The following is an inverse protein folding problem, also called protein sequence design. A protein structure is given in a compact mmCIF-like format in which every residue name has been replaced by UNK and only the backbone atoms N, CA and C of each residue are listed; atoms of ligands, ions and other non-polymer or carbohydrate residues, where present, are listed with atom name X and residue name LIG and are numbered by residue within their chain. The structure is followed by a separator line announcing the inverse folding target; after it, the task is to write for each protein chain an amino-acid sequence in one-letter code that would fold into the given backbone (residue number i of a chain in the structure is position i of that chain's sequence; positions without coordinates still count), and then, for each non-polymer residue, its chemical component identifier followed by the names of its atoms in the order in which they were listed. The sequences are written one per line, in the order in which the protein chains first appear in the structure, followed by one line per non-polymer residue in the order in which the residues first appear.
data_IF_297966666473
#
_entry.id   IF_297966666473
#
_cell.length_a   1.000
_cell.length_b   1.000
_cell.length_c   1.000
_cell.angle_alpha   90.00
_cell.angle_beta   90.00
_cell.angle_gamma   90.00
#
_symmetry.space_group_name_H-M   'P 1'
#
loop_
_entity.id
_entity.type
_entity.pdbx_description
1 polymer ?
#
# COMPACT_ATOMS: atom_id res chain seq x y z
N UNK A 1 -24.85 -34.01 14.34
CA UNK A 1 -25.05 -32.63 14.01
C UNK A 1 -24.65 -31.65 15.20
N UNK A 2 -23.59 -30.88 14.82
CA UNK A 2 -22.59 -30.01 15.50
C UNK A 2 -23.71 -28.64 15.17
N UNK A 3 -24.25 -27.83 16.34
CA UNK A 3 -24.89 -27.15 16.63
C UNK A 3 -23.63 -25.85 16.59
N UNK A 4 -23.62 -25.38 15.32
CA UNK A 4 -22.84 -24.01 15.31
C UNK A 4 -23.65 -23.21 16.23
N UNK A 5 -23.20 -22.68 17.87
CA UNK A 5 -22.91 -21.51 18.35
C UNK A 5 -23.44 -20.16 17.50
N UNK A 6 -24.54 -20.11 17.72
CA UNK A 6 -24.69 -18.32 17.51
C UNK A 6 -23.96 -17.10 18.22
N UNK A 7 -22.95 -17.09 17.06
CA UNK A 7 -22.41 -15.64 17.73
C UNK A 7 -23.30 -14.60 17.39
N UNK A 8 -23.71 -14.00 18.51
CA UNK A 8 -24.30 -13.19 18.91
C UNK A 8 -23.09 -11.98 18.46
N UNK A 9 -22.99 -11.07 16.88
CA UNK A 9 -22.87 -9.83 17.28
C UNK A 9 -23.00 -8.77 17.66
N UNK A 10 -23.45 -8.31 18.81
CA UNK A 10 -23.73 -7.31 19.69
C UNK A 10 -22.99 -6.32 18.48
N UNK A 11 -23.23 -5.72 17.72
CA UNK A 11 -23.28 -4.61 16.76
C UNK A 11 -23.40 -2.93 17.21
N UNK A 12 -23.41 -3.01 18.24
CA UNK A 12 -23.19 -1.99 18.76
C UNK A 12 -22.18 -0.86 18.35
N UNK A 13 -22.22 -0.45 17.56
CA UNK A 13 -21.54 0.22 16.39
C UNK A 13 -20.24 0.85 16.56
N UNK A 14 -18.91 0.00 17.16
CA UNK A 14 -17.74 0.63 17.00
C UNK A 14 -17.55 0.92 15.36
N UNK A 15 -17.24 1.75 15.78
CA UNK A 15 -16.44 2.36 14.70
C UNK A 15 -15.55 1.30 13.98
N UNK A 16 -15.42 1.20 12.74
CA UNK A 16 -14.46 0.05 12.26
C UNK A 16 -13.25 0.95 12.25
N UNK A 17 -12.38 -0.45 12.66
CA UNK A 17 -11.07 0.33 12.89
C UNK A 17 -10.11 -0.78 12.04
N UNK A 18 -9.56 0.08 11.28
CA UNK A 18 -8.40 -0.03 10.33
C UNK A 18 -6.99 -0.92 10.65
N UNK A 19 -5.97 -1.76 9.98
CA UNK A 19 -5.07 -1.85 10.75
C UNK A 19 -4.34 -0.62 10.75
N UNK A 20 -3.39 -0.92 12.19
CA UNK A 20 -2.56 0.12 11.99
C UNK A 20 -0.95 -0.36 11.74
N UNK A 21 -0.66 0.25 10.71
CA UNK A 21 0.83 -0.13 9.68
C UNK A 21 0.93 0.49 8.49
N UNK A 22 1.89 0.72 7.91
CA UNK A 22 2.43 1.05 6.34
C UNK A 22 1.44 0.24 5.28
N UNK A 23 0.89 1.42 4.58
CA UNK A 23 0.53 0.63 3.50
C UNK A 23 0.79 1.14 2.23
N UNK A 24 0.86 0.39 1.13
CA UNK A 24 1.35 0.74 -0.39
C UNK A 24 0.39 1.59 -1.17
N UNK A 25 0.38 2.53 -1.70
CA UNK A 25 -0.14 3.76 -2.31
C UNK A 25 0.22 3.46 -3.93
N UNK A 26 1.34 2.45 -4.11
CA UNK A 26 1.52 2.29 -5.54
C UNK A 26 2.91 3.04 -6.06
N UNK A 27 3.13 3.40 -7.48
CA UNK A 27 4.43 3.86 -7.91
C UNK A 27 4.60 5.54 -7.06
N UNK A 28 5.60 5.64 -6.22
CA UNK A 28 5.91 7.08 -5.96
C UNK A 28 5.79 7.85 -7.15
N UNK A 29 6.33 7.99 -8.26
CA UNK A 29 6.52 9.23 -9.36
C UNK A 29 5.45 9.67 -10.21
N UNK A 30 4.05 8.18 -9.80
CA UNK A 30 2.68 8.97 -10.26
C UNK A 30 2.26 10.24 -9.55
N UNK A 31 2.62 10.31 -8.51
CA UNK A 31 2.19 11.22 -7.57
C UNK A 31 2.67 12.53 -7.61
N UNK A 32 4.20 13.02 -8.73
CA UNK A 32 4.93 13.82 -9.20
C UNK A 32 4.47 14.61 -10.80
N UNK A 33 2.98 14.04 -10.83
CA UNK A 33 2.41 15.12 -12.38
C UNK A 33 2.39 16.28 -11.48
N UNK A 34 2.14 16.84 -10.96
CA UNK A 34 1.51 18.46 -10.15
C UNK A 34 0.61 18.27 -10.08
N UNK A 35 -0.08 17.73 -10.02
CA UNK A 35 -1.55 17.16 -9.97
C UNK A 35 -1.96 17.21 -8.68
N UNK A 36 -3.32 17.09 -7.71
CA UNK A 36 -3.74 16.07 -6.69
C UNK A 36 -4.18 15.28 -7.37
N UNK A 37 -4.02 14.35 -6.34
CA UNK A 37 -4.70 12.69 -6.23
C UNK A 37 -5.43 12.20 -5.24
N UNK A 38 -6.55 12.28 -5.65
CA UNK A 38 -8.10 11.16 -4.27
C UNK A 38 -7.80 9.69 -5.00
N UNK A 39 -7.98 9.78 -3.34
CA UNK A 39 -7.10 8.77 -2.30
C UNK A 39 -8.75 8.47 -1.85
N UNK A 40 -9.32 7.40 -1.80
CA UNK A 40 -10.37 6.62 -1.25
C UNK A 40 -9.93 5.35 -0.06
N UNK A 41 -9.57 5.46 0.68
CA UNK A 41 -9.05 4.93 2.23
C UNK A 41 -9.44 5.06 3.49
N UNK A 42 -8.94 3.69 3.76
CA UNK A 42 -9.17 4.40 5.56
C UNK A 42 -11.01 4.45 5.44
N UNK A 43 -12.16 4.01 5.44
CA UNK A 43 -13.02 4.83 5.08
C UNK A 43 -13.59 6.75 5.01
N UNK A 44 -12.68 6.84 4.41
CA UNK A 44 -12.37 8.04 4.06
C UNK A 44 -11.81 8.53 2.70
N UNK A 45 -11.37 10.38 2.69
CA UNK A 45 -11.26 10.35 1.56
C UNK A 45 -9.98 11.62 1.90
N UNK A 46 -8.98 11.15 1.19
CA UNK A 46 -7.60 12.30 1.03
C UNK A 46 -7.38 12.48 -0.06
N UNK A 47 -6.39 13.73 -0.31
CA UNK A 47 -5.99 14.40 -1.00
C UNK A 47 -4.12 14.04 -1.15
N UNK A 48 -3.79 13.58 -2.00
CA UNK A 48 -1.98 13.23 -1.84
C UNK A 48 -0.87 14.24 -3.30
N UNK A 49 -0.36 14.76 -2.90
CA UNK A 49 0.16 15.52 -4.13
C UNK A 49 1.92 15.93 -4.11
N UNK A 50 2.77 16.01 -4.90
CA UNK A 50 4.18 16.31 -4.74
C UNK A 50 4.48 17.82 -4.25
N UNK A 51 5.10 17.94 -3.02
CA UNK A 51 5.51 19.45 -3.07
C UNK A 51 6.83 19.46 -3.90
N UNK A 52 7.18 21.06 -4.22
CA UNK A 52 8.62 21.36 -5.07
C UNK A 52 9.16 20.60 -4.66
N UNK A 53 9.85 20.42 -3.37
CA UNK A 53 10.72 19.64 -2.85
C UNK A 53 10.97 18.04 -3.15
N UNK A 54 10.20 17.81 -3.75
CA UNK A 54 9.89 16.36 -4.38
C UNK A 54 9.36 15.23 -3.03
N UNK A 55 9.07 15.91 -1.74
CA UNK A 55 8.57 14.93 -1.15
C UNK A 55 6.76 15.00 -1.06
N UNK A 56 6.22 14.00 -1.23
CA UNK A 56 4.86 13.29 -1.50
C UNK A 56 4.32 13.60 -0.41
N UNK A 57 3.18 14.57 -0.09
CA UNK A 57 2.33 14.86 0.79
C UNK A 57 1.05 14.20 0.64
N UNK A 58 0.35 13.65 1.92
CA UNK A 58 -1.53 13.63 2.37
C UNK A 58 -2.01 13.81 3.45
N UNK A 59 -2.94 14.40 2.67
CA UNK A 59 -3.67 15.63 3.61
C UNK A 59 -5.84 14.72 3.88
N UNK A 60 -5.98 14.80 4.98
CA UNK A 60 -7.52 14.52 5.28
C UNK A 60 -7.89 15.79 3.74
N UNK A 61 -8.99 14.96 2.94
CA UNK A 61 -9.77 15.83 1.80
C UNK A 61 -11.03 17.19 2.29
N UNK A 62 -11.49 16.60 2.67
CA UNK A 62 -12.71 17.12 3.27
C UNK A 62 -11.60 18.51 4.16
N UNK A 63 -12.06 19.83 3.96
CA UNK A 63 -11.74 21.06 4.21
C UNK A 63 -12.37 21.62 5.65
N UNK A 64 -11.29 21.84 6.27
CA UNK A 64 -11.94 22.09 7.85
C UNK A 64 -12.93 23.26 7.79
N UNK A 65 -12.75 23.82 6.83
CA UNK A 65 -13.85 24.99 7.07
C UNK A 65 -15.16 25.09 6.57
N UNK A 66 -15.68 24.04 5.78
CA UNK A 66 -17.48 23.71 5.15
C UNK A 66 -17.59 22.33 4.69
N UNK A 67 -16.02 22.08 4.57
CA UNK A 67 -16.28 20.18 3.94
C UNK A 67 -16.14 19.86 2.73
N UNK A 68 -15.81 21.18 2.17
CA UNK A 68 -15.31 21.19 0.76
C UNK A 68 -13.79 19.77 0.29
N UNK A 69 -14.22 19.38 -0.75
CA UNK A 69 -12.87 18.16 -0.89
C UNK A 69 -11.89 19.16 -2.16
N UNK A 70 -11.02 19.19 -1.24
CA UNK A 70 -9.72 19.67 -1.47
C UNK A 70 -9.28 18.89 -2.56
N UNK A 71 -9.32 17.30 -2.64
CA UNK A 71 -9.01 16.96 -3.97
C UNK A 71 -9.19 17.49 -5.16
N UNK A 72 -10.31 18.43 -5.29
CA UNK A 72 -11.07 18.85 -6.53
C UNK A 72 -10.59 20.28 -6.53
N UNK A 73 -10.03 20.83 -5.76
CA UNK A 73 -8.90 22.12 -5.94
C UNK A 73 -7.89 22.27 -6.55
N UNK A 74 -7.48 22.72 -6.48
CA UNK A 74 -5.66 23.29 -7.60
C UNK A 74 -4.85 22.99 -6.52
N UNK A 75 -3.33 22.95 -7.05
CA UNK A 75 -1.96 22.89 -6.32
C UNK A 75 -1.52 24.32 -7.01
N UNK A 76 -0.99 25.08 -5.97
CA UNK A 76 -0.39 26.43 -6.32
C UNK A 76 0.76 26.31 -5.26
N UNK A 77 1.60 26.63 -5.60
CA UNK A 77 2.97 27.25 -4.65
C UNK A 77 3.36 25.94 -3.90
N UNK A 78 3.00 24.60 -3.71
CA UNK A 78 3.01 23.61 -2.81
C UNK A 78 1.88 23.81 -1.62
N UNK A 79 0.62 24.24 -1.93
CA UNK A 79 -0.40 24.37 -1.13
C UNK A 79 -1.21 23.78 -2.15
N UNK A 80 -2.49 23.01 -1.31
CA UNK A 80 -3.77 22.86 -1.77
C UNK A 80 -4.73 23.65 -1.48
N UNK A 81 -5.35 24.40 -2.86
CA UNK A 81 -6.30 25.35 -2.85
C UNK A 81 -7.67 25.00 -2.88
N UNK A 82 -8.46 24.93 -1.57
CA UNK A 82 -9.66 24.12 -1.56
C UNK A 82 -10.78 25.33 -2.42
N UNK A 83 -11.23 24.04 -3.65
CA UNK A 83 -11.99 24.88 -4.76
C UNK A 83 -13.81 25.70 -4.61
N UNK A 84 -13.68 25.72 -2.85
CA UNK A 84 -15.12 26.63 -3.05
C UNK A 84 -14.53 27.65 -2.43
N UNK A 85 -13.59 28.21 -1.04
CA UNK A 85 -13.71 29.21 -0.70
C UNK A 85 -12.53 30.13 -0.40
N UNK A 86 -11.30 28.60 -1.16
CA UNK A 86 -9.88 28.98 -1.64
C UNK A 86 -8.86 29.47 -0.66
N UNK A 87 -9.40 28.53 0.41
CA UNK A 87 -8.45 28.61 1.42
C UNK A 87 -7.02 27.85 1.15
N UNK A 88 -6.04 27.76 1.29
CA UNK A 88 -4.70 27.66 0.77
C UNK A 88 -3.93 26.61 2.55
N UNK A 89 -3.93 25.36 2.01
CA UNK A 89 -3.65 24.50 3.03
C UNK A 89 -1.37 23.63 2.68
N UNK A 90 -0.98 24.05 3.58
CA UNK A 90 0.62 23.42 3.27
C UNK A 90 0.53 22.10 3.78
N UNK A 91 1.73 21.91 3.40
CA UNK A 91 2.38 19.91 3.59
C UNK A 91 2.05 19.50 4.72
N UNK A 92 1.98 20.44 6.33
CA UNK A 92 1.43 20.33 7.51
C UNK A 92 0.32 19.82 7.82
N UNK A 93 -0.75 21.02 6.76
CA UNK A 93 -2.07 20.47 6.68
C UNK A 93 -2.21 22.07 7.40
N UNK A 94 -1.58 22.74 7.73
CA UNK A 94 -1.94 24.22 8.45
C UNK A 94 -2.45 25.30 7.12
N UNK A 95 -3.68 25.82 7.79
CA UNK A 95 -3.87 26.77 6.59
C UNK A 95 -3.19 28.08 6.43
N UNK A 96 -2.55 28.42 5.48
CA UNK A 96 -1.54 29.33 5.87
C UNK A 96 -1.98 30.92 4.88
N UNK A 97 -3.24 30.90 4.01
CA UNK A 97 -3.98 31.93 3.41
C UNK A 97 -4.75 31.33 3.66
N UNK A 98 -6.22 32.70 3.86
CA UNK A 98 -7.03 32.88 3.53
C UNK A 98 -7.50 34.13 2.70
N UNK A 99 -8.05 34.20 1.63
CA UNK A 99 -7.68 35.44 0.68
C UNK A 99 -8.49 36.48 0.86
N UNK A 100 -9.43 36.42 1.51
CA UNK A 100 -10.55 37.55 1.91
C UNK A 100 -10.16 37.90 3.47
N UNK A 101 -9.34 37.91 4.64
CA UNK A 101 -9.28 37.85 5.62
C UNK A 101 -7.74 37.59 6.23
N UNK A 102 -7.66 39.04 7.39
CA UNK A 102 -6.33 39.12 7.67
C UNK A 102 -5.60 38.42 8.30
N UNK A 103 -6.47 37.49 9.09
CA UNK A 103 -6.11 36.74 10.27
C UNK A 103 -6.80 35.53 10.38
N UNK A 104 -5.60 34.22 9.92
CA UNK A 104 -6.14 33.14 10.24
C UNK A 104 -6.35 32.31 11.19
N UNK A 105 -7.86 31.64 11.60
CA UNK A 105 -8.01 31.06 12.83
C UNK A 105 -6.46 30.34 13.28
N UNK A 106 -6.66 30.49 14.44
CA UNK A 106 -5.27 29.53 14.62
C UNK A 106 -5.66 28.21 15.03
N UNK A 107 -6.88 27.35 14.58
CA UNK A 107 -6.94 26.45 14.66
C UNK A 107 -7.69 25.58 13.39
N UNK A 108 -7.03 26.86 12.34
CA UNK A 108 -7.21 26.19 10.56
C UNK A 108 -6.26 25.50 10.32
N UNK A 109 -6.58 24.21 10.18
CA UNK A 109 -5.61 22.66 9.99
C UNK A 109 -6.56 21.44 9.86
N UNK A 110 -5.88 20.98 8.68
CA UNK A 110 -6.44 19.62 8.32
C UNK A 110 -5.25 18.59 8.77
N UNK A 111 -5.85 17.19 8.92
CA UNK A 111 -4.39 16.02 9.49
C UNK A 111 -3.82 16.33 8.22
N UNK A 112 -2.43 15.93 8.33
CA UNK A 112 -1.28 15.51 7.51
C UNK A 112 -1.06 14.13 8.12
N UNK A 113 -0.98 13.18 7.03
CA UNK A 113 -0.56 12.18 6.84
C UNK A 113 0.78 12.05 6.86
N UNK A 114 1.62 10.64 7.65
CA UNK A 114 2.81 10.39 7.66
C UNK A 114 2.95 9.44 6.35
N UNK A 115 4.37 9.69 5.50
CA UNK A 115 4.52 9.27 4.22
C UNK A 115 5.57 8.84 4.37
N UNK A 116 5.85 7.36 3.77
CA UNK A 116 7.64 6.78 3.33
C UNK A 116 7.65 6.58 2.14
N UNK A 117 8.78 6.75 1.84
CA UNK A 117 8.93 6.26 -0.10
C UNK A 117 10.31 5.18 0.51
N UNK A 118 10.02 4.19 -0.20
CA UNK A 118 11.20 3.15 -0.80
C UNK A 118 10.75 2.34 -1.91
N UNK A 119 11.72 2.02 -2.18
CA UNK A 119 11.87 0.53 -3.26
C UNK A 119 10.65 1.46 -4.50
N UNK A 120 11.36 2.65 -4.76
CA UNK A 120 10.17 3.48 -5.45
C UNK A 120 8.89 3.29 -5.24
N UNK A 121 8.06 3.09 -4.45
CA UNK A 121 6.73 2.80 -3.86
C UNK A 121 6.90 4.06 -2.66
N UNK A 122 5.28 4.41 -2.75
CA UNK A 122 4.83 5.34 -1.64
C UNK A 122 4.24 4.42 -0.87
N UNK A 123 4.54 4.98 0.75
CA UNK A 123 3.68 4.23 1.09
C UNK A 123 2.81 5.09 2.34
N UNK A 124 1.84 4.94 3.27
CA UNK A 124 0.88 5.76 4.22
C UNK A 124 0.85 4.94 5.39
N UNK A 125 1.20 5.64 6.75
CA UNK A 125 1.08 5.25 7.91
C UNK A 125 -0.69 5.64 8.55
N UNK A 126 -1.03 4.78 8.72
CA UNK A 126 -2.27 4.31 9.62
C UNK A 126 -2.23 4.06 11.04
N UNK A 127 -2.74 4.99 11.50
CA UNK A 127 -2.54 4.31 13.17
C UNK A 127 -3.59 5.03 14.03
N UNK A 128 -4.73 4.22 14.23
CA UNK A 128 -6.73 4.94 14.96
C UNK A 128 -5.97 5.89 16.15
N UNK A 129 -4.90 5.32 16.87
CA UNK A 129 -4.21 5.52 18.21
C UNK A 129 -3.75 6.89 17.84
N UNK A 130 -3.23 7.58 16.80
CA UNK A 130 -2.64 9.08 16.58
C UNK A 130 -0.77 8.35 16.54
N UNK A 131 -0.55 7.80 16.58
CA UNK A 131 0.94 7.58 17.08
C UNK A 131 1.47 7.08 15.99
N UNK A 132 3.18 7.89 15.97
CA UNK A 132 4.11 7.17 14.89
C UNK A 132 4.62 5.44 15.19
N UNK A 133 4.81 5.38 14.12
CA UNK A 133 5.59 3.97 14.00
C UNK A 133 6.70 3.81 14.95
N UNK A 134 6.46 2.56 15.50
CA UNK A 134 7.41 2.03 16.89
C UNK A 134 9.29 1.58 15.90
N UNK A 135 10.37 2.11 16.33
CA UNK A 135 11.32 1.64 15.97
C UNK A 135 11.52 0.09 15.63
N UNK A 136 11.85 0.24 14.61
CA UNK A 136 12.00 -1.51 13.73
C UNK A 136 10.38 -1.79 12.35
N UNK A 137 9.67 -0.89 12.69
CA UNK A 137 8.24 -1.04 12.36
C UNK A 137 8.50 -0.11 10.67
N UNK A 138 8.95 -0.65 9.96
CA UNK A 138 9.47 0.08 8.61
C UNK A 138 9.13 -0.94 7.45
N UNK A 139 9.12 -0.54 6.27
CA UNK A 139 9.13 -1.14 5.09
C UNK A 139 10.53 -1.48 4.62
N UNK A 140 10.82 -2.56 4.41
CA UNK A 140 12.75 -3.00 4.18
C UNK A 140 13.10 -2.37 2.53
N UNK A 141 14.11 -1.82 2.89
CA UNK A 141 14.69 -1.84 1.77
C UNK A 141 15.18 -3.14 0.66
N UNK A 142 14.97 -3.30 -0.62
CA UNK A 142 15.01 -4.63 -1.30
C UNK A 142 16.65 -4.32 -1.82
N UNK A 143 17.05 -5.29 -1.59
CA UNK A 143 18.60 -5.28 -2.09
C UNK A 143 18.70 -4.73 -3.33
N UNK A 144 17.36 -5.57 -4.05
CA UNK A 144 17.10 -5.54 -5.86
C UNK A 144 17.23 -4.39 -6.11
N UNK A 145 17.07 -3.23 -5.52
CA UNK A 145 17.04 -1.85 -6.30
C UNK A 145 18.11 -1.36 -5.97
N UNK A 146 19.92 -1.84 -5.50
CA UNK A 146 21.08 -1.59 -5.46
C UNK A 146 21.59 -2.20 -6.67
N UNK A 147 20.93 -3.13 -7.24
CA UNK A 147 21.79 -3.99 -8.37
C UNK A 147 21.07 -3.65 -9.37
N UNK A 148 22.19 -2.98 -10.56
CA UNK A 148 21.87 -2.57 -12.22
C UNK A 148 21.62 -3.17 -12.99
N UNK A 149 21.16 -4.81 -12.82
CA UNK A 149 20.53 -5.89 -13.52
C UNK A 149 19.11 -5.91 -13.04
N UNK A 150 18.90 -4.82 -12.20
CA UNK A 150 17.22 -5.24 -12.35
C UNK A 150 16.90 -3.99 -12.93
N UNK A 151 15.26 -4.40 -13.30
CA UNK A 151 14.39 -3.16 -13.99
C UNK A 151 13.49 -2.97 -12.30
N UNK A 152 13.89 -1.36 -12.24
CA UNK A 152 13.29 -0.79 -10.88
C UNK A 152 12.10 -0.34 -11.04
N UNK A 153 12.05 -0.48 -12.63
CA UNK A 153 10.50 0.09 -12.77
C UNK A 153 9.10 -0.71 -12.42
N UNK A 154 8.36 -0.69 -11.47
CA UNK A 154 7.13 -1.67 -10.70
C UNK A 154 6.33 -1.91 -12.09
N UNK A 155 6.06 -2.81 -12.58
CA UNK A 155 4.49 -3.00 -13.20
C UNK A 155 3.44 -3.22 -12.13
N UNK A 156 2.87 -2.73 -11.90
CA UNK A 156 1.35 -2.77 -10.73
C UNK A 156 0.35 -2.73 -11.71
N UNK A 157 -0.84 -3.42 -11.16
CA UNK A 157 -2.06 -3.53 -11.81
C UNK A 157 -2.84 -3.20 -9.97
N UNK A 158 -4.22 -3.00 -10.52
CA UNK A 158 -4.69 -2.39 -9.44
C UNK A 158 -6.18 -3.66 -9.24
N UNK A 159 -6.78 -4.05 -8.42
CA UNK A 159 -8.40 -4.53 -8.25
C UNK A 159 -8.96 -3.91 -7.02
N UNK A 160 -9.88 -3.70 -7.10
CA UNK A 160 -11.30 -3.42 -6.15
C UNK A 160 -11.82 -4.73 -5.84
N UNK A 161 -11.58 -5.19 -4.52
CA UNK A 161 -12.06 -6.58 -3.76
C UNK A 161 -13.13 -6.16 -2.95
N UNK A 162 -14.15 -6.80 -3.07
CA UNK A 162 -15.40 -6.46 -2.14
C UNK A 162 -15.63 -7.17 -0.94
N UNK A 163 -14.23 -7.53 -0.22
CA UNK A 163 -14.43 -8.43 0.70
C UNK A 163 -13.74 -8.23 2.18
N UNK A 164 -13.51 -8.15 3.17
CA UNK A 164 -12.48 -7.86 4.24
C UNK A 164 -10.80 -8.06 3.50
N UNK A 165 -10.28 -6.66 3.83
CA UNK A 165 -8.71 -7.11 3.71
C UNK A 165 -7.83 -8.38 4.44
N UNK A 166 -8.64 -8.76 5.32
CA UNK A 166 -8.24 -9.68 6.28
C UNK A 166 -7.73 -11.36 5.00
N UNK A 167 -8.97 -11.38 4.40
CA UNK A 167 -9.21 -12.66 3.87
C UNK A 167 -8.02 -12.99 2.87
N UNK A 168 -7.31 -11.97 2.52
CA UNK A 168 -6.18 -11.72 1.68
C UNK A 168 -4.98 -12.40 2.06
N UNK A 169 -5.06 -12.00 3.60
CA UNK A 169 -3.38 -12.69 4.28
C UNK A 169 -3.84 -13.77 4.26
N UNK A 170 -4.65 -14.55 4.61
CA UNK A 170 -4.98 -16.13 5.11
C UNK A 170 -3.93 -17.15 4.31
N UNK A 171 -3.93 -16.82 2.60
CA UNK A 171 -3.25 -17.09 1.62
C UNK A 171 -1.80 -17.46 2.31
N UNK A 172 -1.01 -16.63 3.02
CA UNK A 172 -0.27 -16.71 3.45
C UNK A 172 0.36 -18.21 4.35
N UNK A 173 -0.66 -18.65 5.12
CA UNK A 173 -0.53 -19.98 5.50
C UNK A 173 -1.23 -21.03 4.92
N UNK A 174 -2.06 -20.69 3.57
CA UNK A 174 -2.67 -21.64 2.83
C UNK A 174 -1.05 -21.99 1.90
N UNK A 175 -1.00 -23.90 2.16
CA UNK A 175 -0.47 -24.25 1.39
C UNK A 175 -0.89 -25.44 0.33
N UNK A 176 -1.99 -25.35 0.56
CA UNK A 176 -2.77 -26.26 -0.75
C UNK A 176 -3.55 -25.94 -1.34
N UNK A 177 -3.81 -24.45 -1.47
CA UNK A 177 -3.99 -23.88 -2.81
C UNK A 177 -3.05 -23.62 -3.95
N UNK A 178 -1.51 -23.22 -3.27
CA UNK A 178 -0.97 -23.49 -4.72
C UNK A 178 -0.77 -24.41 -5.91
N UNK A 179 -1.60 -26.18 -5.13
CA UNK A 179 -2.01 -26.69 -6.66
C UNK A 179 -2.89 -26.15 -7.00
N UNK A 180 -4.38 -26.08 -7.17
CA UNK A 180 -5.29 -25.97 -7.74
C UNK A 180 -5.36 -24.57 -8.33
N UNK A 181 -5.01 -23.72 -7.44
CA UNK A 181 -5.35 -22.14 -7.90
C UNK A 181 -3.86 -21.62 -8.71
N UNK A 182 -2.31 -22.02 -8.45
CA UNK A 182 -1.63 -21.57 -8.87
C UNK A 182 -0.78 -22.92 -10.24
N UNK A 183 -1.66 -23.65 -10.30
CA UNK A 183 -0.83 -24.95 -10.97
C UNK A 183 0.64 -25.17 -10.41
N UNK A 184 1.15 -25.03 -8.84
CA UNK A 184 2.25 -25.13 -8.68
C UNK A 184 2.34 -26.21 -7.74
N UNK A 185 2.34 -27.12 -7.93
CA UNK A 185 2.10 -28.68 -6.37
C UNK A 185 3.63 -28.26 -5.53
N UNK A 186 3.04 -28.06 -4.34
CA UNK A 186 3.77 -27.72 -3.05
C UNK A 186 4.99 -28.81 -2.87
N UNK A 187 6.04 -28.33 -2.27
CA UNK A 187 7.65 -29.54 -2.72
C UNK A 187 7.82 -29.30 -0.91
N UNK A 188 7.83 -28.28 -0.48
CA UNK A 188 7.85 -27.56 0.77
C UNK A 188 7.30 -26.00 1.36
N UNK A 189 6.74 -25.98 2.18
CA UNK A 189 6.67 -24.76 2.67
C UNK A 189 6.64 -25.09 4.42
N UNK A 190 6.71 -23.58 4.92
CA UNK A 190 7.15 -23.69 5.97
C UNK A 190 6.25 -21.94 6.30
N UNK A 191 6.10 -21.54 7.88
CA UNK A 191 5.76 -20.38 8.18
C UNK A 191 6.46 -19.93 9.36
N UNK A 192 7.03 -18.48 9.53
CA UNK A 192 8.08 -17.95 10.30
C UNK A 192 6.97 -16.99 10.51
N UNK A 193 6.62 -16.23 12.26
CA UNK A 193 5.74 -15.39 12.79
C UNK A 193 6.73 -14.87 13.39
N UNK A 194 7.13 -13.40 13.39
CA UNK A 194 8.44 -12.56 14.40
C UNK A 194 7.53 -11.52 14.38
N UNK A 195 7.35 -10.55 15.47
CA UNK A 195 6.89 -9.27 16.17
C UNK A 195 5.96 -9.36 14.70
N UNK A 196 5.95 -8.16 14.21
CA UNK A 196 5.10 -7.32 13.05
C UNK A 196 5.84 -8.39 11.68
N UNK A 197 6.02 -9.46 11.74
CA UNK A 197 6.49 -9.98 10.15
C UNK A 197 6.07 -11.31 9.97
N UNK A 198 5.30 -11.74 8.69
CA UNK A 198 4.81 -13.08 8.42
C UNK A 198 5.07 -13.32 7.69
N UNK A 199 6.38 -14.43 7.67
CA UNK A 199 7.06 -15.33 6.50
C UNK A 199 6.45 -16.54 6.27
N UNK A 200 6.59 -16.61 4.96
CA UNK A 200 6.09 -18.07 3.75
C UNK A 200 7.47 -18.37 3.37
N UNK A 201 8.09 -19.96 3.18
CA UNK A 201 8.95 -20.52 3.05
C UNK A 201 8.31 -21.13 1.74
N UNK A 202 8.77 -20.99 0.36
CA UNK A 202 7.30 -22.22 -0.48
C UNK A 202 8.55 -22.80 -1.58
N UNK A 203 8.58 -23.57 -1.52
CA UNK A 203 9.21 -24.48 -2.65
C UNK A 203 8.28 -25.88 -3.78
N UNK A 204 8.44 -25.30 -4.73
CA UNK A 204 7.10 -26.20 -5.58
C UNK A 204 7.81 -26.46 -7.37
N UNK A 205 6.73 -26.83 -7.93
CA UNK A 205 7.37 -27.01 -9.48
C UNK A 205 5.93 -26.30 -10.36
N UNK A 206 6.62 -25.25 -10.82
CA UNK A 206 5.91 -24.81 -12.01
C UNK A 206 6.02 -24.74 -13.13
N UNK A 207 4.73 -26.04 -14.24
CA UNK A 207 5.12 -25.66 -15.47
C UNK A 207 4.35 -24.28 -16.22
N UNK A 208 3.89 -23.16 -15.07
CA UNK A 208 3.20 -21.76 -15.80
C UNK A 208 4.77 -20.88 -15.91
N UNK A 209 5.60 -20.76 -15.17
CA UNK A 209 6.68 -20.15 -14.34
C UNK A 209 7.81 -20.78 -14.77
N UNK A 210 7.88 -21.89 -15.35
CA UNK A 210 8.83 -22.43 -15.51
C UNK A 210 9.21 -23.89 -14.34
N UNK A 211 9.99 -24.32 -14.15
CA UNK A 211 10.44 -25.60 -13.56
C UNK A 211 11.42 -25.23 -11.90
N UNK A 212 11.34 -26.04 -11.02
CA UNK A 212 11.99 -25.86 -9.82
C UNK A 212 11.68 -23.86 -9.07
N UNK A 213 10.50 -23.77 -8.94
CA UNK A 213 10.25 -22.52 -8.18
C UNK A 213 10.73 -22.34 -6.87
N UNK A 214 11.27 -21.77 -6.47
CA UNK A 214 11.72 -20.80 -5.41
C UNK A 214 11.00 -19.56 -4.89
N UNK A 215 10.19 -19.55 -3.90
CA UNK A 215 9.47 -18.45 -3.22
C UNK A 215 9.41 -17.96 -1.72
N UNK A 216 10.19 -17.63 -1.14
CA UNK A 216 10.29 -16.92 0.20
C UNK A 216 9.63 -15.67 0.16
N UNK A 217 8.98 -15.23 1.01
CA UNK A 217 8.35 -13.94 1.45
C UNK A 217 7.61 -13.72 2.31
N UNK A 218 7.63 -12.56 2.48
CA UNK A 218 7.37 -12.26 3.98
C UNK A 218 6.09 -10.74 3.83
N UNK A 219 4.69 -10.75 4.62
CA UNK A 219 4.34 -9.67 5.26
C UNK A 219 4.83 -8.89 6.14
N UNK A 220 4.95 -7.52 5.31
CA UNK A 220 5.86 -6.43 6.63
C UNK A 220 4.58 -5.26 7.18
N UNK A 221 4.48 -5.66 8.15
CA UNK A 221 3.19 -5.11 8.83
C UNK A 221 1.59 -5.90 8.33
N UNK A 222 0.92 -5.01 8.11
CA UNK A 222 -0.41 -5.84 7.81
C UNK A 222 -0.76 -5.95 6.32
N UNK A 223 -0.13 -5.29 5.77
CA UNK A 223 -0.80 -4.68 4.37
C UNK A 223 0.11 -4.91 2.83
N UNK A 224 1.39 -4.92 3.37
CA UNK A 224 2.79 -5.04 2.26
C UNK A 224 3.45 -6.66 2.18
N UNK A 225 3.46 -7.50 1.16
CA UNK A 225 3.98 -8.34 1.26
C UNK A 225 4.77 -8.57 -0.37
N UNK A 226 6.33 -8.65 -0.23
CA UNK A 226 7.17 -9.25 -0.83
C UNK A 226 7.52 -10.49 -0.75
N UNK A 227 7.90 -11.22 -2.27
CA UNK A 227 7.61 -12.57 -2.65
C UNK A 227 9.10 -12.27 -3.80
N UNK A 228 10.26 -13.26 -3.34
CA UNK A 228 11.13 -13.18 -4.11
C UNK A 228 11.24 -14.63 -4.80
N UNK A 229 10.94 -14.54 -6.03
CA UNK A 229 11.05 -15.19 -7.36
C UNK A 229 12.31 -15.68 -7.85
N UNK A 230 12.11 -17.20 -7.99
CA UNK A 230 13.10 -18.22 -9.05
C UNK A 230 12.83 -18.91 -9.10
N UNK A 231 12.95 -19.63 -10.86
CA UNK A 231 12.43 -20.21 -11.35
C UNK A 231 13.42 -20.97 -12.69
N UNK A 232 13.36 -22.09 -13.33
CA UNK A 232 14.11 -22.54 -14.04
C UNK A 232 12.85 -22.42 -15.39
N UNK A 233 13.30 -21.57 -16.38
CA UNK A 233 12.83 -21.36 -17.62
C UNK A 233 13.68 -22.56 -18.89
N UNK A 234 13.37 -23.07 -19.04
CA UNK A 234 14.28 -23.87 -20.09
C UNK A 234 15.80 -24.29 -19.22
N UNK A 235 17.22 -23.71 -20.00
CA UNK A 235 18.00 -23.63 -19.01
C UNK A 235 18.58 -22.39 -18.46
N UNK A 236 17.49 -21.23 -18.42
CA UNK A 236 17.79 -20.44 -17.94
C UNK A 236 17.37 -19.83 -16.25
N UNK A 237 18.30 -19.70 -15.52
CA UNK A 237 17.20 -18.85 -13.92
C UNK A 237 16.82 -17.65 -14.02
N UNK A 238 15.22 -17.45 -14.30
CA UNK A 238 14.62 -16.07 -13.99
C UNK A 238 14.33 -15.85 -12.52
N UNK A 239 14.31 -14.70 -12.06
CA UNK A 239 14.62 -14.05 -11.20
C UNK A 239 12.99 -12.58 -11.12
N UNK A 240 12.33 -12.50 -10.31
CA UNK A 240 11.59 -11.45 -9.65
C UNK A 240 10.95 -11.15 -8.45
N UNK A 241 10.61 -9.84 -8.01
CA UNK A 241 10.18 -9.71 -6.97
C UNK A 241 8.54 -9.19 -7.14
N UNK A 242 7.53 -10.12 -6.59
CA UNK A 242 6.48 -9.72 -6.44
C UNK A 242 6.06 -8.91 -5.62
N UNK A 243 5.36 -7.52 -5.65
CA UNK A 243 4.92 -6.93 -5.00
C UNK A 243 2.86 -7.60 -4.57
N UNK A 244 2.93 -7.75 -3.43
CA UNK A 244 0.92 -8.10 -3.13
C UNK A 244 0.98 -7.12 -1.62
N UNK A 245 -0.12 -6.09 -2.04
CA UNK A 245 -0.21 -5.44 -0.89
C UNK A 245 -2.05 -4.93 -1.46
N UNK A 246 -2.61 -3.91 -0.22
CA UNK A 246 -3.59 -3.47 -0.05
C UNK A 246 -3.79 -3.10 0.93
N UNK A 247 -4.98 -2.04 0.26
CA UNK A 247 -5.22 -0.46 1.64
C UNK A 247 -7.11 -0.46 1.64
N UNK A 248 -7.59 -0.87 2.79
CA UNK A 248 -9.01 -0.84 2.90
C UNK A 248 -9.68 0.26 1.98
N UNK A 249 -10.63 0.19 1.76
CA UNK A 249 -11.39 1.52 1.26
C UNK A 249 -12.49 1.60 2.05
N UNK A 250 -13.21 0.53 2.65
CA UNK A 250 -13.97 0.51 3.41
C UNK A 250 -13.90 -1.23 4.71
N UNK A 251 -15.13 -1.16 5.48
CA UNK A 251 -14.84 -2.13 6.62
C UNK A 251 -14.96 -3.74 5.39
N UNK A 252 -15.52 -3.37 4.26
CA UNK A 252 -15.88 -4.76 3.74
C UNK A 252 -15.32 -4.63 1.96
N UNK A 253 -14.19 -3.79 2.20
CA UNK A 253 -13.74 -3.43 0.56
C UNK A 253 -12.32 -2.93 0.97
N UNK A 254 -11.51 -3.34 0.00
CA UNK A 254 -10.36 -3.23 -0.35
C UNK A 254 -9.77 -3.01 -1.87
N UNK A 255 -8.61 -2.02 -1.91
CA UNK A 255 -8.01 -1.69 -3.25
C UNK A 255 -6.66 -3.07 -3.18
N UNK A 256 -6.69 -3.89 -3.87
CA UNK A 256 -5.90 -5.20 -4.19
C UNK A 256 -4.61 -4.18 -5.43
N UNK A 257 -3.30 -4.03 -4.49
CA UNK A 257 -2.21 -3.37 -5.56
C UNK A 257 -1.62 -5.41 -5.56
N UNK A 258 -1.43 -5.71 -7.27
CA UNK A 258 -0.27 -6.63 -7.31
C UNK A 258 0.65 -6.13 -8.70
N UNK A 259 2.04 -6.65 -8.57
CA UNK A 259 2.77 -5.73 -9.54
C UNK A 259 4.16 -6.88 -9.56
N UNK A 260 5.27 -6.68 -10.48
CA UNK A 260 6.76 -6.89 -10.38
C UNK A 260 8.00 -6.08 -10.60
N UNK A 261 8.76 -6.31 -10.50
CA UNK A 261 9.97 -6.22 -11.06
C UNK A 261 10.94 -7.32 -11.25
N UNK A 262 11.54 -7.79 -12.35
CA UNK A 262 12.60 -8.43 -12.71
C UNK A 262 13.85 -8.23 -13.03
N UNK A 263 14.65 -9.38 -13.01
CA UNK A 263 15.91 -9.25 -13.21
C UNK A 263 16.29 -9.38 -14.50
N UNK A 264 16.87 -8.93 -15.01
CA UNK A 264 17.28 -8.56 -17.15
C UNK A 264 18.06 -9.99 -17.22
N UNK A 265 17.35 -10.76 -18.33
CA UNK A 265 17.96 -12.26 -18.84
C UNK A 265 18.58 -11.54 -19.93
N UNK A 266 20.33 -12.04 -19.49
CA UNK A 266 20.89 -11.76 -21.22
C UNK A 266 20.38 -12.15 -21.57
N UNK A 267 20.57 -11.47 -23.24
CA UNK A 267 20.01 -12.13 -24.44
C UNK A 267 18.40 -12.41 -24.84
N UNK A 268 17.67 -11.98 -24.16
CA UNK A 268 16.02 -11.60 -24.12
C UNK A 268 16.06 -9.77 -24.39
N UNK A 269 15.04 -9.30 -25.49
CA UNK A 269 14.72 -8.34 -25.56
C UNK A 269 13.94 -7.94 -24.34
N UNK A 270 13.76 -6.28 -24.48
CA UNK A 270 13.22 -5.98 -23.71
C UNK A 270 11.73 -5.95 -24.21
#
# INVERSE_FOLDING_TARGET
MTKLAELSLDSAQRAHRYARGWHCLGVADDYRDGKLHTLNIFGTRLVAFAASTGGITILDAFCPHMGADLSQGTLENDTVVCPFHHWKYDSSGKCVEVPYCKRIPPKAKTRSWLTCEENNLLFIWNNPEGRAPKAGVVIPHLPQMDDPEWIHEWNIDTMLIETNPRELVDNLVDAQHFGPVHGTPTKYFANVFEGHIGRQIFHGDSERLGGDLIAPSAYYGPATHFTELSSMFGDVRVHAILLNSHVPVGPDSFVLRFGCMVKRVPGWTE
#
